data_IF_169569599729
#
_entry.id   IF_169569599729
#
_cell.length_a   1.000
_cell.length_b   1.000
_cell.length_c   1.000
_cell.angle_alpha   90.00
_cell.angle_beta   90.00
_cell.angle_gamma   90.00
#
_symmetry.space_group_name_H-M   'P 1'
#
loop_
_entity.id
_entity.type
_entity.pdbx_description
1 polymer ?
#
# COMPACT_ATOMS: atom_id res chain seq x y z
N UNK A 1 13.28 -1.12 8.73
CA UNK A 1 13.43 0.41 8.73
C UNK A 1 14.75 1.24 9.18
N UNK A 2 14.76 2.52 8.58
CA UNK A 2 15.70 3.33 8.98
C UNK A 2 14.69 4.32 10.13
N UNK A 3 15.71 4.74 10.92
CA UNK A 3 14.95 5.62 11.71
C UNK A 3 15.65 7.03 11.23
N UNK A 4 14.84 8.40 11.93
CA UNK A 4 15.10 9.48 11.70
C UNK A 4 16.55 9.67 11.78
N UNK A 5 17.18 8.97 12.95
CA UNK A 5 19.16 9.12 13.28
C UNK A 5 19.68 8.83 12.44
N UNK A 6 19.29 7.50 11.35
CA UNK A 6 20.08 6.87 10.21
C UNK A 6 20.25 5.69 10.72
N UNK A 7 20.00 5.09 12.25
CA UNK A 7 20.01 3.57 12.32
C UNK A 7 19.32 2.94 11.67
N UNK A 8 19.65 1.96 11.39
CA UNK A 8 18.69 0.62 10.63
C UNK A 8 18.14 -0.04 11.29
N UNK A 9 17.31 -0.83 11.99
CA UNK A 9 16.45 -1.55 12.61
C UNK A 9 15.16 -2.62 12.45
N UNK A 10 15.53 -3.67 12.80
CA UNK A 10 14.55 -4.85 12.43
C UNK A 10 14.33 -5.14 13.69
N UNK A 11 13.40 -5.86 13.72
CA UNK A 11 12.79 -7.24 14.83
C UNK A 11 13.36 -8.49 14.54
N UNK A 12 13.65 -9.09 15.10
CA UNK A 12 14.01 -10.63 15.49
C UNK A 12 13.78 -11.40 17.04
N UNK A 13 13.40 -12.01 16.69
CA UNK A 13 13.00 -13.15 17.97
C UNK A 13 13.78 -14.22 17.85
N UNK A 14 14.29 -14.48 19.19
CA UNK A 14 15.25 -16.13 19.45
C UNK A 14 13.97 -17.31 20.23
N UNK A 15 14.92 -18.40 19.43
CA UNK A 15 14.05 -19.42 19.74
C UNK A 15 15.23 -20.09 20.46
N UNK A 16 14.80 -20.02 21.71
CA UNK A 16 15.73 -20.66 23.09
C UNK A 16 14.64 -21.28 23.84
N UNK A 17 15.19 -22.78 23.97
CA UNK A 17 14.61 -23.25 24.51
C UNK A 17 12.97 -23.08 25.48
N UNK A 18 12.73 -22.86 24.47
CA UNK A 18 10.56 -22.76 24.19
C UNK A 18 10.37 -21.39 24.69
N UNK A 19 11.90 -19.90 24.84
CA UNK A 19 11.07 -18.62 24.90
C UNK A 19 11.28 -18.32 23.36
N UNK A 20 10.59 -17.49 23.22
CA UNK A 20 10.41 -16.62 22.10
C UNK A 20 10.50 -15.12 22.32
N UNK A 21 11.82 -14.60 22.67
CA UNK A 21 10.95 -13.26 23.35
C UNK A 21 11.99 -12.15 21.72
N UNK A 22 11.19 -10.89 21.48
CA UNK A 22 11.59 -10.50 20.51
C UNK A 22 12.61 -9.23 21.18
N UNK A 23 13.48 -8.92 20.31
CA UNK A 23 14.75 -8.22 20.41
C UNK A 23 14.56 -7.33 18.86
N UNK A 24 14.89 -5.89 19.50
CA UNK A 24 15.70 -4.90 18.15
C UNK A 24 17.19 -5.44 17.82
N UNK A 25 17.40 -5.45 16.44
CA UNK A 25 18.58 -5.91 15.51
C UNK A 25 18.97 -4.42 14.99
N UNK A 26 20.07 -3.83 15.08
CA UNK A 26 19.94 -2.67 14.69
C UNK A 26 21.60 -2.17 14.48
N UNK A 27 21.90 -1.20 13.25
CA UNK A 27 23.25 -0.83 12.71
C UNK A 27 23.48 0.67 12.34
N UNK A 28 24.53 1.27 13.56
CA UNK A 28 24.67 2.55 13.21
C UNK A 28 25.96 2.88 12.17
N UNK A 29 26.10 2.00 11.44
CA UNK A 29 27.26 2.17 10.28
C UNK A 29 26.86 1.75 9.02
N UNK A 30 25.60 1.50 8.61
CA UNK A 30 24.56 1.49 7.51
C UNK A 30 25.11 -0.12 7.46
N UNK A 31 24.52 -0.96 8.21
CA UNK A 31 25.14 -2.14 8.07
C UNK A 31 25.79 -3.34 7.98
N UNK A 32 27.17 -2.48 8.35
CA UNK A 32 28.54 -2.79 8.06
C UNK A 32 28.46 -4.22 9.61
N UNK A 33 27.98 -3.52 10.98
CA UNK A 33 28.06 -3.85 11.91
C UNK A 33 26.61 -3.37 12.94
N UNK A 34 26.45 -5.20 13.09
CA UNK A 34 24.65 -5.16 13.90
C UNK A 34 25.26 -5.41 15.22
N UNK A 35 24.29 -4.73 16.05
CA UNK A 35 24.03 -4.87 17.30
C UNK A 35 22.34 -5.52 17.92
N UNK A 36 22.23 -6.33 19.15
CA UNK A 36 21.04 -6.28 19.62
C UNK A 36 20.90 -5.86 20.76
N UNK A 37 19.86 -5.16 20.63
CA UNK A 37 18.68 -4.87 21.86
C UNK A 37 18.62 -5.74 22.95
N UNK A 38 17.85 -4.79 23.81
CA UNK A 38 17.25 -5.54 25.41
C UNK A 38 16.27 -6.50 24.27
N UNK A 39 16.13 -7.88 25.18
CA UNK A 39 14.76 -8.37 24.78
C UNK A 39 13.38 -7.92 25.37
N UNK A 40 12.33 -7.81 24.45
CA UNK A 40 10.95 -7.70 25.20
C UNK A 40 10.62 -9.27 25.70
N UNK A 41 9.81 -8.88 27.20
CA UNK A 41 9.95 -10.08 27.90
C UNK A 41 8.46 -11.29 27.13
N UNK A 42 8.11 -12.00 27.73
CA UNK A 42 6.95 -12.69 27.64
C UNK A 42 6.33 -13.39 26.26
N UNK A 43 7.17 -14.23 25.67
CA UNK A 43 6.70 -15.10 24.79
C UNK A 43 6.24 -14.05 23.10
N UNK A 44 6.79 -12.72 23.51
CA UNK A 44 6.71 -12.28 22.47
C UNK A 44 7.04 -12.49 20.76
N UNK A 45 7.44 -13.58 20.58
CA UNK A 45 7.22 -14.53 19.32
C UNK A 45 7.52 -12.76 18.09
N UNK A 46 6.63 -13.32 16.91
CA UNK A 46 7.03 -12.02 15.67
C UNK A 46 6.44 -10.75 16.60
N UNK A 47 7.62 -9.73 15.63
CA UNK A 47 7.08 -8.79 15.89
C UNK A 47 7.16 -7.36 15.05
N UNK A 48 6.75 -6.49 15.16
CA UNK A 48 7.14 -5.12 13.67
C UNK A 48 7.43 -3.75 14.57
N UNK A 49 8.38 -3.27 14.06
CA UNK A 49 9.02 -1.80 14.61
C UNK A 49 8.58 -0.75 14.06
N UNK A 50 8.17 0.68 14.50
CA UNK A 50 7.92 1.68 13.58
C UNK A 50 8.51 3.05 14.47
N UNK A 51 8.90 3.91 13.92
CA UNK A 51 9.51 4.98 14.97
C UNK A 51 8.15 6.41 14.76
N UNK A 52 7.85 6.61 15.75
CA UNK A 52 6.59 7.70 16.28
C UNK A 52 7.35 9.18 17.06
N UNK A 53 7.70 10.15 16.90
CA UNK A 53 8.03 11.05 17.97
C UNK A 53 8.99 10.93 18.39
N UNK A 54 10.27 10.49 17.59
CA UNK A 54 11.49 10.13 18.24
C UNK A 54 11.78 8.98 18.89
N UNK A 55 10.91 8.68 19.23
CA UNK A 55 10.57 6.82 19.81
C UNK A 55 10.39 5.70 18.82
N UNK A 56 10.83 4.77 19.51
CA UNK A 56 10.38 3.37 18.63
C UNK A 56 9.04 2.75 19.33
N UNK A 57 8.10 1.96 19.04
CA UNK A 57 6.87 1.57 18.97
C UNK A 57 7.18 0.08 18.25
N UNK A 58 7.54 -0.92 19.42
CA UNK A 58 7.70 -2.46 19.04
C UNK A 58 6.53 -3.11 19.05
N UNK A 59 5.84 -3.93 18.13
CA UNK A 59 4.37 -4.64 18.56
C UNK A 59 4.60 -6.14 18.29
N UNK A 60 4.20 -6.72 19.10
CA UNK A 60 4.08 -8.14 19.52
C UNK A 60 3.05 -9.12 18.85
N UNK A 61 3.36 -10.19 18.29
CA UNK A 61 2.26 -11.38 17.92
C UNK A 61 1.20 -11.53 19.22
N UNK A 62 2.04 -11.76 20.41
CA UNK A 62 1.03 -12.41 21.66
C UNK A 62 0.70 -10.88 22.60
N UNK A 63 0.72 -9.66 21.75
CA UNK A 63 -0.26 -8.97 22.18
C UNK A 63 0.79 -7.50 23.42
N UNK A 64 -0.15 -6.18 23.18
CA UNK A 64 1.01 -5.22 24.03
C UNK A 64 2.03 -4.74 23.19
N UNK A 65 2.42 -3.38 23.42
CA UNK A 65 3.64 -2.84 22.79
C UNK A 65 4.81 -2.46 23.55
N UNK A 66 5.74 -2.02 23.44
CA UNK A 66 6.64 -1.63 23.92
C UNK A 66 7.67 -0.13 23.52
N UNK A 67 7.92 0.35 23.90
CA UNK A 67 8.91 2.32 23.46
C UNK A 67 10.06 2.25 24.21
N UNK A 68 10.76 2.51 22.72
CA UNK A 68 11.75 2.83 23.09
C UNK A 68 12.41 4.28 22.85
N UNK A 69 12.81 4.99 23.90
CA UNK A 69 13.49 6.17 23.97
C UNK A 69 15.23 6.15 23.47
N UNK A 70 15.69 5.24 23.13
CA UNK A 70 17.22 5.01 22.35
C UNK A 70 17.29 3.76 21.41
N UNK A 71 15.94 4.12 20.74
CA UNK A 71 15.95 3.35 19.00
C UNK A 71 16.31 1.78 18.95
N UNK A 72 16.07 1.13 20.06
CA UNK A 72 16.03 0.11 20.13
C UNK A 72 16.90 -1.00 21.11
N UNK A 73 17.44 0.20 22.15
CA UNK A 73 18.60 -0.57 22.94
C UNK A 73 17.91 -1.58 23.85
N UNK A 74 16.99 -0.21 24.47
CA UNK A 74 16.51 -0.91 25.49
C UNK A 74 14.40 -0.47 25.61
N UNK A 75 14.07 -1.03 25.99
CA UNK A 75 12.73 -1.18 26.09
C UNK A 75 12.02 -0.81 27.55
N UNK A 76 10.37 -0.13 27.54
CA UNK A 76 9.76 -0.07 28.78
C UNK A 76 9.07 -1.33 28.75
N UNK A 77 8.63 -1.32 30.15
CA UNK A 77 7.55 -2.22 30.53
C UNK A 77 6.55 -2.42 29.30
N UNK A 78 6.08 -3.74 29.53
CA UNK A 78 4.66 -4.09 28.62
C UNK A 78 3.56 -3.18 28.26
N UNK A 79 3.09 -2.33 27.62
CA UNK A 79 1.68 -2.00 27.73
C UNK A 79 0.68 -2.69 26.50
N UNK A 80 -0.49 -2.31 26.99
CA UNK A 80 -1.41 -2.96 26.32
C UNK A 80 -1.61 -2.15 25.83
N UNK A 81 -2.38 -3.01 24.24
CA UNK A 81 -2.85 -2.39 23.21
C UNK A 81 -4.51 -1.81 23.38
N UNK A 82 -4.95 -2.26 24.09
CA UNK A 82 -6.17 -1.24 24.57
C UNK A 82 -7.46 -1.42 23.09
N UNK A 83 -7.18 -2.63 22.33
CA UNK A 83 -7.86 -3.50 20.86
C UNK A 83 -8.16 -4.50 21.08
N UNK A 84 -8.60 -5.13 20.64
CA UNK A 84 -8.85 -6.55 20.42
C UNK A 84 -8.72 -7.08 19.09
N UNK A 85 -7.63 -7.90 18.93
CA UNK A 85 -7.43 -8.49 17.42
C UNK A 85 -6.64 -10.11 18.17
N UNK A 86 -6.20 -10.92 16.88
CA UNK A 86 -6.32 -12.13 17.02
C UNK A 86 -4.56 -12.39 17.44
N UNK A 87 -4.51 -12.83 18.43
CA UNK A 87 -2.77 -12.80 19.59
C UNK A 87 -1.90 -14.10 18.82
N UNK A 88 -2.35 -14.81 17.38
CA UNK A 88 -2.01 -15.46 17.16
C UNK A 88 -1.42 -15.82 15.78
N UNK A 89 -1.62 -14.43 15.34
CA UNK A 89 -1.36 -14.16 13.17
C UNK A 89 -0.13 -12.89 13.70
N UNK A 90 0.55 -13.30 12.98
CA UNK A 90 1.59 -11.86 12.70
C UNK A 90 0.95 -10.27 12.07
N UNK A 91 1.41 -9.43 12.91
CA UNK A 91 0.89 -8.45 12.79
C UNK A 91 1.43 -7.06 11.78
N UNK A 92 1.30 -6.19 11.42
CA UNK A 92 2.15 -5.15 10.86
C UNK A 92 1.95 -3.67 11.01
N UNK A 93 2.80 -2.88 11.07
CA UNK A 93 2.66 -1.46 11.80
C UNK A 93 3.62 -0.36 11.41
N UNK A 94 3.28 0.68 10.73
CA UNK A 94 3.48 1.41 10.03
C UNK A 94 3.34 2.94 10.43
N UNK A 95 4.27 4.07 10.62
CA UNK A 95 3.40 5.41 11.20
C UNK A 95 3.70 6.03 9.76
N UNK A 96 1.87 6.58 10.40
CA UNK A 96 1.75 7.51 8.97
C UNK A 96 2.23 9.19 8.92
N UNK A 97 2.83 9.64 7.53
CA UNK A 97 3.96 10.89 7.67
C UNK A 97 3.28 12.31 8.41
N UNK A 98 1.83 12.15 8.17
CA UNK A 98 1.07 13.36 7.91
C UNK A 98 0.30 13.31 9.27
N UNK A 99 -0.38 14.36 10.18
CA UNK A 99 -0.67 14.33 11.28
C UNK A 99 -1.89 13.58 10.83
N UNK A 100 -2.43 13.16 12.01
CA UNK A 100 -4.03 12.63 12.10
C UNK A 100 -4.62 13.52 12.82
N UNK A 101 -5.48 13.88 13.22
CA UNK A 101 -6.56 15.29 14.56
C UNK A 101 -4.94 15.83 15.18
N UNK A 102 -4.08 16.31 14.31
CA UNK A 102 -2.71 17.03 14.94
C UNK A 102 -1.80 16.43 15.12
N UNK A 103 -1.96 14.73 15.70
CA UNK A 103 -0.88 13.80 16.16
C UNK A 103 -0.44 13.30 15.34
N UNK A 104 0.68 12.55 15.54
CA UNK A 104 1.60 11.75 14.94
C UNK A 104 0.61 10.09 14.92
N UNK A 105 0.12 9.69 13.75
CA UNK A 105 -0.78 8.31 13.51
C UNK A 105 0.38 7.04 13.29
N UNK A 106 0.21 6.01 14.04
CA UNK A 106 0.68 4.39 13.58
C UNK A 106 -0.66 4.08 13.05
N UNK A 107 -0.47 3.59 12.02
CA UNK A 107 -1.89 2.33 11.47
C UNK A 107 -0.83 0.87 12.06
N UNK A 108 -2.10 -0.01 12.34
CA UNK A 108 -2.03 -1.18 13.08
C UNK A 108 -2.92 -2.51 12.20
N UNK A 109 -2.27 -3.46 11.12
CA UNK A 109 -3.10 -4.09 10.74
C UNK A 109 -3.02 -5.67 11.01
N UNK A 110 -4.23 -5.88 11.40
CA UNK A 110 -4.29 -7.58 12.19
C UNK A 110 -5.66 -7.94 11.92
N UNK A 111 -5.84 -9.50 11.29
CA UNK A 111 -7.10 -9.79 11.99
C UNK A 111 -8.03 -9.46 13.33
N UNK A 112 -9.37 -8.86 13.60
CA UNK A 112 -9.80 -8.26 14.62
C UNK A 112 -10.50 -9.03 14.80
N UNK A 113 -11.05 -10.81 14.23
CA UNK A 113 -11.51 -11.62 15.46
C UNK A 113 -10.24 -12.54 16.18
N UNK A 114 -10.78 -12.51 17.56
CA UNK A 114 -10.12 -13.33 18.27
C UNK A 114 -9.94 -14.68 18.56
N UNK A 115 -10.57 -15.44 17.82
CA UNK A 115 -10.69 -16.78 17.37
C UNK A 115 -10.36 -17.01 16.40
N UNK A 116 -9.88 -16.34 15.12
CA UNK A 116 -9.60 -17.44 13.71
C UNK A 116 -9.02 -15.98 13.48
N UNK A 117 -8.04 -16.65 12.45
CA UNK A 117 -8.00 -15.36 11.20
C UNK A 117 -8.23 -14.95 10.06
N UNK A 118 -8.96 -13.73 11.07
CA UNK A 118 -10.32 -13.25 9.81
C UNK A 118 -10.60 -12.03 10.16
N UNK A 119 -11.62 -11.38 9.55
CA UNK A 119 -11.88 -10.14 9.54
C UNK A 119 -10.89 -8.81 9.54
N UNK A 120 -9.92 -9.04 8.80
CA UNK A 120 -8.84 -7.84 8.56
C UNK A 120 -9.16 -6.48 9.09
N UNK A 121 -8.37 -5.83 10.06
CA UNK A 121 -8.86 -4.15 10.31
C UNK A 121 -7.41 -3.68 10.57
N UNK A 122 -7.39 -2.27 9.59
CA UNK A 122 -6.66 -1.62 10.05
C UNK A 122 -6.90 -0.51 11.13
N UNK A 123 -6.39 -0.68 12.40
CA UNK A 123 -6.44 0.48 13.25
C UNK A 123 -5.51 1.84 13.23
N UNK A 124 -6.23 2.83 13.45
CA UNK A 124 -5.18 4.16 13.62
C UNK A 124 -4.92 4.60 14.83
N UNK A 125 -3.68 4.52 15.65
CA UNK A 125 -3.60 4.90 16.95
C UNK A 125 -2.79 6.42 16.89
N UNK A 126 -3.32 7.14 17.45
CA UNK A 126 -2.98 8.42 18.08
C UNK A 126 -1.93 8.38 18.76
N UNK A 127 -0.97 8.66 18.76
CA UNK A 127 0.20 9.07 19.64
C UNK A 127 0.24 10.34 20.75
N UNK A 128 0.16 9.98 22.43
CA UNK A 128 -0.46 10.84 22.82
C UNK A 128 1.46 11.63 23.62
N UNK A 129 1.07 12.56 24.04
CA UNK A 129 2.22 13.06 25.02
C UNK A 129 2.72 11.99 25.69
N UNK A 130 2.70 11.64 26.82
CA UNK A 130 2.89 10.38 27.38
C UNK A 130 3.30 9.01 26.95
N UNK A 131 3.53 9.48 25.41
CA UNK A 131 3.80 8.08 24.60
C UNK A 131 3.09 6.74 24.59
N UNK A 132 1.89 6.92 24.93
CA UNK A 132 0.47 6.35 24.83
C UNK A 132 -0.08 6.20 23.57
N UNK A 133 -0.95 4.88 23.42
CA UNK A 133 -1.52 5.17 22.29
C UNK A 133 -3.21 5.23 22.44
N UNK A 134 -3.35 6.13 21.70
CA UNK A 134 -4.96 6.14 21.59
C UNK A 134 -5.46 5.98 20.30
N UNK A 135 -6.35 4.35 20.30
CA UNK A 135 -6.93 3.91 19.16
C UNK A 135 -8.28 4.65 18.77
N UNK A 136 -8.05 5.48 17.70
CA UNK A 136 -9.48 6.41 17.63
C UNK A 136 -10.28 6.11 16.30
N UNK A 137 -9.34 5.67 15.17
CA UNK A 137 -9.91 5.27 14.38
C UNK A 137 -10.03 3.74 13.92
N UNK A 138 -10.81 2.67 12.89
CA UNK A 138 -10.55 1.95 12.37
C UNK A 138 -11.51 1.48 11.08
N UNK A 139 -10.68 0.71 10.04
CA UNK A 139 -10.95 0.19 8.69
C UNK A 139 -10.97 -1.05 9.10
N UNK A 140 -12.11 -1.46 8.07
CA UNK A 140 -12.62 -3.17 7.66
C UNK A 140 -11.90 -3.00 6.84
N UNK A 141 -11.12 -4.02 6.05
CA UNK A 141 -10.35 -4.27 5.15
C UNK A 141 -11.35 -5.35 3.97
N UNK A 142 -11.90 -6.65 4.85
CA UNK A 142 -12.11 -7.52 3.93
C UNK A 142 -13.46 -8.23 5.06
N UNK A 143 -14.20 -7.29 5.57
CA UNK A 143 -15.67 -7.43 6.08
C UNK A 143 -14.86 -8.99 7.30
N UNK A 144 -15.66 -10.10 7.16
CA UNK A 144 -15.91 -11.22 7.72
C UNK A 144 -14.50 -12.41 6.90
N UNK A 145 -14.29 -12.14 5.99
CA UNK A 145 -13.42 -13.20 5.29
C UNK A 145 -12.06 -13.16 5.71
N UNK A 146 -11.15 -14.26 5.43
CA UNK A 146 -9.71 -14.79 6.17
C UNK A 146 -9.04 -13.32 5.61
N UNK A 147 -8.16 -13.45 6.67
CA UNK A 147 -7.21 -12.05 6.78
C UNK A 147 -6.23 -12.93 7.81
N UNK A 148 -4.78 -12.93 7.28
CA UNK A 148 -3.51 -13.52 8.01
C UNK A 148 -1.98 -12.37 7.75
N UNK A 149 -0.93 -12.94 7.45
CA UNK A 149 -0.05 -12.43 7.42
C UNK A 149 -0.10 -11.17 6.62
N UNK A 150 0.76 -9.82 7.21
CA UNK A 150 0.22 -8.77 6.24
C UNK A 150 1.51 -7.97 6.06
N UNK A 151 1.53 -7.16 5.24
CA UNK A 151 2.45 -6.25 5.23
C UNK A 151 2.11 -4.27 5.02
N UNK A 152 1.88 -3.63 5.72
CA UNK A 152 1.80 -2.30 5.56
C UNK A 152 2.70 -1.30 4.68
N UNK A 153 2.61 -0.51 3.94
CA UNK A 153 3.40 0.93 3.57
C UNK A 153 2.71 1.75 3.50
N UNK A 154 3.30 3.59 3.68
CA UNK A 154 3.02 4.53 3.12
C UNK A 154 3.73 4.92 2.01
N UNK A 155 2.91 4.91 0.89
CA UNK A 155 3.42 4.93 -0.49
C UNK A 155 3.94 6.85 -0.67
N UNK A 156 4.81 7.03 -1.71
CA UNK A 156 4.65 8.55 -1.70
C UNK A 156 3.76 9.37 -1.94
N UNK A 157 3.08 8.99 -2.73
CA UNK A 157 1.42 9.36 -2.95
C UNK A 157 1.09 10.05 -1.19
N UNK A 158 0.89 9.64 -0.82
CA UNK A 158 0.20 9.17 0.67
C UNK A 158 -0.96 8.09 0.68
N UNK A 159 -0.98 7.31 -0.08
CA UNK A 159 -1.44 6.18 -0.30
C UNK A 159 -1.31 5.08 0.78
N UNK A 160 -1.70 4.10 1.36
CA UNK A 160 -1.22 2.99 2.05
C UNK A 160 -1.65 1.68 1.33
N UNK A 161 -0.50 1.19 0.98
CA UNK A 161 -0.22 -0.37 -0.01
C UNK A 161 -0.44 -0.90 1.42
N UNK A 162 -1.13 -2.12 1.22
CA UNK A 162 -1.59 -3.37 2.09
C UNK A 162 -1.96 -4.29 1.15
N UNK A 163 -0.58 -5.66 1.73
CA UNK A 163 -0.44 -6.96 0.95
C UNK A 163 -0.43 -7.84 2.38
N UNK A 164 -1.83 -8.79 2.18
CA UNK A 164 -2.30 -9.76 2.71
C UNK A 164 -2.56 -10.96 2.45
N UNK A 165 -2.30 -11.65 3.40
CA UNK A 165 -3.13 -13.14 2.65
C UNK A 165 -4.37 -13.19 3.07
N UNK A 166 -5.03 -13.55 1.97
CA UNK A 166 -6.65 -13.48 1.97
C UNK A 166 -6.89 -15.20 1.92
N UNK A 167 -6.05 -15.85 1.78
CA UNK A 167 -6.37 -17.40 1.55
C UNK A 167 -5.15 -17.89 1.90
N UNK A 168 -4.95 -19.17 2.30
CA UNK A 168 -3.67 -20.32 3.17
C UNK A 168 -2.75 -20.18 1.50
N UNK A 169 -3.20 -20.13 0.47
CA UNK A 169 -2.40 -20.11 -0.98
C UNK A 169 -2.53 -18.83 -1.56
N UNK A 170 -2.93 -17.38 -1.16
CA UNK A 170 -3.21 -16.21 -2.20
C UNK A 170 -2.97 -14.80 -1.41
N UNK A 171 -2.33 -13.96 -2.13
CA UNK A 171 -2.01 -13.04 -1.71
C UNK A 171 -2.77 -11.83 -2.07
N UNK A 172 -3.47 -10.69 -1.62
CA UNK A 172 -4.18 -9.42 -2.08
C UNK A 172 -3.65 -8.38 -2.07
N UNK A 173 -3.41 -7.39 -2.69
CA UNK A 173 -3.03 -6.40 -2.62
C UNK A 173 -3.64 -4.91 -2.71
N UNK A 174 -4.11 -4.71 -1.83
CA UNK A 174 -4.96 -3.44 -1.65
C UNK A 174 -4.22 -2.20 -2.34
N UNK A 175 -4.61 -0.96 -2.59
CA UNK A 175 -3.76 0.52 -2.30
C UNK A 175 -5.21 1.45 -1.59
N UNK A 176 -5.36 2.26 -0.80
CA UNK A 176 -6.26 2.58 0.29
C UNK A 176 -6.01 4.09 0.93
N UNK A 177 -6.69 4.61 0.74
CA UNK A 177 -6.73 6.30 1.29
C UNK A 177 -6.31 6.10 2.19
N UNK A 178 -6.05 7.27 2.97
CA UNK A 178 -6.11 7.38 4.50
C UNK A 178 -7.49 8.03 4.97
N UNK A 179 -7.76 8.97 4.07
CA UNK A 179 -8.90 9.26 4.42
C UNK A 179 -10.27 8.59 4.31
N UNK A 180 -10.31 7.04 4.03
CA UNK A 180 -11.51 6.09 4.27
C UNK A 180 -10.51 4.93 5.67
N UNK A 181 -9.17 4.80 5.63
CA UNK A 181 -8.93 4.30 7.00
C UNK A 181 -9.85 5.11 8.17
N UNK A 182 -9.33 6.53 8.10
CA UNK A 182 -9.40 7.77 9.18
C UNK A 182 -10.33 8.23 8.79
N UNK A 183 -11.28 7.81 8.69
CA UNK A 183 -12.63 8.55 8.30
C UNK A 183 -13.52 9.61 8.72
N UNK A 184 -12.99 10.83 8.81
CA UNK A 184 -13.87 11.80 9.22
C UNK A 184 -12.44 12.55 10.61
N UNK A 185 -11.35 11.72 9.94
CA UNK A 185 -10.53 12.61 10.85
C UNK A 185 -9.84 13.92 9.86
N UNK A 186 -9.34 14.74 11.14
CA UNK A 186 -8.15 15.74 9.76
C UNK A 186 -6.94 15.35 9.62
N UNK A 187 -6.91 14.83 8.10
CA UNK A 187 -5.23 14.59 7.90
C UNK A 187 -4.07 16.31 7.32
N UNK A 188 -3.64 15.80 7.82
CA UNK A 188 -2.16 17.33 7.63
C UNK A 188 -2.99 18.27 8.12
N UNK A 189 -4.05 18.25 9.17
CA UNK A 189 -4.99 19.61 8.91
C UNK A 189 -5.56 20.21 7.80
N UNK A 190 -5.76 19.53 6.69
CA UNK A 190 -6.05 20.04 5.55
C UNK A 190 -7.03 19.00 4.81
N UNK A 191 -8.09 18.67 4.21
CA UNK A 191 -9.01 17.75 3.13
C UNK A 191 -9.45 18.88 2.19
N UNK A 192 -9.89 17.94 1.15
CA UNK A 192 -10.81 18.36 0.10
C UNK A 192 -11.98 16.99 0.39
N UNK A 193 -12.93 18.05 0.11
CA UNK A 193 -14.23 17.15 -0.12
C UNK A 193 -15.13 17.74 -1.81
N UNK A 194 -15.91 16.84 -1.92
CA UNK A 194 -16.80 17.27 -2.86
C UNK A 194 -18.31 17.87 -2.80
N UNK A 195 -18.71 18.06 -3.10
CA UNK A 195 -20.18 18.89 -3.60
C UNK A 195 -21.16 18.22 -2.52
N UNK A 196 -20.91 17.02 -2.53
CA UNK A 196 -21.86 16.26 -1.46
C UNK A 196 -21.36 15.90 -0.13
N UNK A 197 -19.81 16.40 0.49
CA UNK A 197 -18.86 16.85 1.62
C UNK A 197 -18.13 15.18 1.32
N UNK A 198 -18.36 14.69 0.31
CA UNK A 198 -17.67 13.31 0.82
C UNK A 198 -15.93 13.76 0.71
N UNK A 199 -15.12 13.18 1.32
CA UNK A 199 -13.57 13.53 1.45
C UNK A 199 -13.03 12.69 -0.15
N UNK A 200 -12.44 13.97 -0.70
CA UNK A 200 -11.75 13.33 -2.10
C UNK A 200 -9.72 13.16 -2.08
N UNK A 201 -9.68 11.81 -1.75
CA UNK A 201 -8.20 11.60 -1.97
C UNK A 201 -8.18 10.74 -3.27
N UNK A 202 -8.85 10.81 -4.12
CA UNK A 202 -8.97 10.02 -6.01
C UNK A 202 -10.10 10.56 -6.60
N UNK A 203 -9.53 11.11 -8.24
CA UNK A 203 -10.42 11.45 -8.64
C UNK A 203 -10.32 10.84 -10.06
N UNK A 204 -11.29 10.39 -10.55
CA UNK A 204 -11.19 10.69 -12.19
C UNK A 204 -12.28 11.40 -13.16
N UNK A 205 -11.19 11.93 -14.20
CA UNK A 205 -11.75 12.93 -15.04
C UNK A 205 -11.57 12.38 -16.31
N UNK A 206 -12.48 13.26 -17.61
CA UNK A 206 -12.05 12.94 -19.13
C UNK A 206 -10.96 13.95 -19.15
N UNK A 207 -10.54 14.00 -20.30
CA UNK A 207 -9.79 15.23 -20.89
C UNK A 207 -10.59 16.08 -21.20
N UNK A 208 -9.84 17.41 -20.61
CA UNK A 208 -10.47 18.94 -20.76
C UNK A 208 -11.74 19.51 -19.10
N UNK A 209 -12.29 18.26 -18.71
CA UNK A 209 -12.63 18.37 -17.59
C UNK A 209 -12.35 19.06 -16.38
N UNK A 210 -13.18 20.06 -15.66
CA UNK A 210 -12.93 21.05 -14.80
C UNK A 210 -13.35 20.22 -13.42
N UNK A 211 -12.98 19.86 -11.99
CA UNK A 211 -13.68 19.61 -10.78
C UNK A 211 -13.70 21.02 -9.78
N UNK A 212 -14.14 21.22 -9.33
CA UNK A 212 -14.11 21.99 -7.92
C UNK A 212 -13.86 21.08 -6.81
N UNK A 213 -13.51 21.59 -5.54
CA UNK A 213 -13.34 20.72 -4.48
C UNK A 213 -13.13 21.70 -3.14
N UNK A 214 -14.01 21.43 -1.76
CA UNK A 214 -14.25 21.97 -0.62
C UNK A 214 -13.23 22.32 -0.15
N UNK A 215 -11.95 23.14 0.38
CA UNK A 215 -11.23 22.74 1.20
C UNK A 215 -11.14 23.22 2.57
N UNK A 216 -11.19 22.29 3.36
CA UNK A 216 -11.41 22.11 4.74
C UNK A 216 -9.96 22.37 5.49
N UNK A 217 -10.61 22.06 6.73
CA UNK A 217 -9.47 22.34 8.03
C UNK A 217 -8.44 23.50 8.10
N UNK A 218 -8.35 24.33 6.85
CA UNK A 218 -7.32 25.20 7.05
C UNK A 218 -7.46 26.71 8.34
N UNK A 219 -6.47 26.89 8.61
CA UNK A 219 -6.50 28.21 9.14
C UNK A 219 -6.93 29.61 8.94
N UNK A 220 -7.63 30.30 9.51
CA UNK A 220 -8.05 31.52 8.73
C UNK A 220 -6.83 32.65 8.38
N UNK A 221 -6.54 32.99 7.23
CA UNK A 221 -5.55 33.47 6.60
C UNK A 221 -4.47 33.05 6.17
N UNK A 222 -4.55 31.82 6.26
CA UNK A 222 -3.27 30.67 6.32
C UNK A 222 -2.89 30.92 4.76
N UNK A 223 -1.49 31.02 4.43
CA UNK A 223 -1.11 31.18 2.90
C UNK A 223 -1.27 29.76 2.17
N UNK A 224 -2.14 29.33 1.26
CA UNK A 224 -1.96 27.96 0.40
C UNK A 224 -1.26 28.23 -1.00
N UNK A 225 -0.89 26.75 -1.43
CA UNK A 225 0.14 26.77 -2.16
C UNK A 225 -0.83 25.52 -2.84
N UNK A 226 -0.91 25.20 -3.82
CA UNK A 226 -0.97 24.24 -5.09
C UNK A 226 -0.14 23.87 -6.21
N UNK A 227 0.38 22.63 -5.92
CA UNK A 227 0.70 22.14 -7.38
C UNK A 227 0.95 20.55 -7.73
N UNK A 228 0.79 20.40 -8.99
CA UNK A 228 0.67 19.20 -9.77
C UNK A 228 2.55 18.61 -9.83
N UNK A 229 2.70 17.71 -9.65
CA UNK A 229 3.18 17.39 -10.17
C UNK A 229 3.83 16.63 -11.27
N UNK A 230 2.59 16.43 -12.32
CA UNK A 230 2.49 16.95 -14.09
C UNK A 230 1.75 17.46 -14.38
N UNK A 231 1.93 18.61 -14.76
CA UNK A 231 1.35 20.14 -15.43
C UNK A 231 0.59 19.59 -16.80
N UNK A 232 1.28 18.73 -17.64
CA UNK A 232 0.95 18.24 -19.10
C UNK A 232 -0.09 17.38 -18.44
N UNK A 233 -0.94 17.00 -17.68
CA UNK A 233 -2.17 16.16 -17.28
C UNK A 233 -2.87 16.75 -16.51
N UNK A 234 -2.58 17.45 -15.64
CA UNK A 234 -3.42 18.75 -14.53
C UNK A 234 -2.88 19.81 -14.15
N UNK A 235 -3.68 20.94 -14.76
CA UNK A 235 -3.52 21.61 -13.64
C UNK A 235 -4.28 22.17 -12.48
N UNK A 236 -3.85 22.78 -11.27
CA UNK A 236 -4.90 22.76 -10.01
C UNK A 236 -4.45 24.70 -9.92
N UNK A 237 -5.89 25.43 -9.20
CA UNK A 237 -6.04 26.46 -8.75
C UNK A 237 -6.49 26.52 -7.16
N UNK A 238 -6.28 26.97 -6.46
CA UNK A 238 -6.62 26.83 -5.13
C UNK A 238 -7.09 28.98 -4.59
N UNK A 239 -8.60 29.15 -5.19
CA UNK A 239 -9.26 30.35 -4.38
C UNK A 239 -10.31 30.14 -3.72
N UNK A 240 -10.84 31.09 -2.87
CA UNK A 240 -11.65 31.26 -2.26
C UNK A 240 -12.49 29.90 -0.95
N UNK A 241 -11.22 29.48 -0.58
CA UNK A 241 -11.16 27.79 -0.01
C UNK A 241 -12.16 26.72 -1.00
N UNK A 242 -11.59 27.20 -2.54
CA UNK A 242 -11.89 25.67 -3.61
C UNK A 242 -10.78 25.32 -4.12
N UNK A 243 -10.37 24.24 -4.20
CA UNK A 243 -9.68 23.84 -4.85
C UNK A 243 -10.03 23.76 -6.47
N UNK A 244 -9.81 24.29 -7.57
CA UNK A 244 -10.47 23.84 -8.53
C UNK A 244 -9.07 23.09 -9.71
N UNK A 245 -9.16 21.74 -10.06
CA UNK A 245 -8.74 21.15 -11.26
C UNK A 245 -9.29 20.82 -12.11
N UNK A 246 -8.08 20.99 -13.02
CA UNK A 246 -8.76 20.97 -14.89
C UNK A 246 -7.75 19.64 -15.57
N UNK A 247 -8.18 18.74 -16.00
CA UNK A 247 -7.14 18.01 -16.80
C UNK A 247 -7.13 18.57 -18.29
N UNK A 248 -5.87 18.32 -18.41
CA UNK A 248 -5.37 18.38 -20.23
C UNK A 248 -6.04 17.46 -21.15
N UNK A 249 -6.01 17.96 -22.45
CA UNK A 249 -6.24 16.63 -23.63
C UNK A 249 -4.77 15.92 -23.02
N UNK A 250 -5.33 14.72 -22.96
CA UNK A 250 -4.41 13.17 -22.70
C UNK A 250 -4.99 11.93 -23.55
N UNK A 251 -3.92 11.37 -24.60
CA UNK A 251 -3.83 10.08 -25.23
C UNK A 251 -3.86 8.71 -24.31
N UNK A 252 -5.47 8.33 -24.22
CA UNK A 252 -5.46 7.36 -23.42
C UNK A 252 -5.62 7.62 -21.76
N UNK A 253 -4.65 7.30 -20.65
CA UNK A 253 -4.92 7.18 -19.56
C UNK A 253 -3.72 7.91 -18.71
N UNK A 254 -3.83 8.56 -18.06
CA UNK A 254 -2.32 9.18 -17.27
C UNK A 254 -2.90 9.74 -16.03
N UNK A 255 -2.02 9.92 -15.13
CA UNK A 255 -2.22 10.23 -13.99
C UNK A 255 -0.95 11.27 -13.15
N UNK A 256 -1.82 12.27 -12.73
CA UNK A 256 -1.29 13.10 -11.80
C UNK A 256 -1.61 13.26 -10.29
N UNK A 257 -0.57 13.82 -9.36
CA UNK A 257 -0.66 14.10 -8.20
C UNK A 257 -0.74 15.46 -7.53
N UNK A 258 -2.21 16.18 -7.28
CA UNK A 258 -2.30 17.13 -7.06
C UNK A 258 -1.57 17.57 -5.67
N UNK A 259 -1.14 18.35 -5.22
CA UNK A 259 -0.43 18.56 -3.55
C UNK A 259 -1.44 19.99 -3.27
N UNK A 260 -1.52 20.12 -2.03
CA UNK A 260 -2.02 21.14 -1.88
C UNK A 260 -1.87 21.35 -0.21
N UNK A 261 -0.76 22.66 0.83
CA UNK A 261 -0.03 22.63 1.68
C UNK A 261 -0.24 24.06 1.74
N UNK A 262 -0.59 24.30 3.12
CA UNK A 262 -0.89 25.74 4.05
C UNK A 262 0.01 25.38 5.58
N UNK A 263 0.98 26.04 5.26
CA UNK A 263 2.29 25.97 6.45
C UNK A 263 2.91 24.56 6.59
N UNK A 264 2.32 23.75 7.85
CA UNK A 264 3.14 22.70 7.50
C UNK A 264 2.00 21.60 7.61
N UNK A 265 1.11 21.58 7.10
CA UNK A 265 -0.04 20.93 6.44
C UNK A 265 -0.20 20.66 4.80
N UNK A 266 -0.21 19.17 4.97
CA UNK A 266 -0.48 19.12 3.32
C UNK A 266 -1.84 18.10 3.05
N UNK A 267 -2.32 18.25 1.81
CA UNK A 267 -3.36 17.31 1.57
C UNK A 267 -2.88 16.67 -0.01
N UNK A 268 -3.20 15.49 -0.74
CA UNK A 268 -3.08 14.76 -2.31
C UNK A 268 -4.05 14.63 -2.52
N UNK A 269 -4.19 14.90 -3.42
CA UNK A 269 -5.68 14.13 -4.63
C UNK A 269 -4.65 13.92 -5.58
N UNK A 270 -4.80 12.38 -5.97
CA UNK A 270 -4.60 11.68 -7.40
C UNK A 270 -5.47 11.68 -8.32
N UNK A 271 -5.18 12.41 -9.50
CA UNK A 271 -5.89 12.57 -10.58
C UNK A 271 -5.57 11.43 -11.40
N UNK A 272 -6.75 10.77 -11.77
CA UNK A 272 -7.20 9.79 -13.23
C UNK A 272 -7.45 10.44 -14.45
N UNK A 273 -7.17 10.99 -15.43
CA UNK A 273 -7.42 11.36 -16.37
C UNK A 273 -7.65 10.70 -17.93
N UNK A 274 -8.80 10.17 -18.53
CA UNK A 274 -9.17 9.55 -19.32
C UNK A 274 -9.29 10.41 -20.68
N UNK A 275 -8.86 9.50 -21.97
CA UNK A 275 -9.30 9.99 -22.70
C UNK A 275 -10.72 9.52 -23.01
N UNK A 276 -11.95 10.50 -23.13
CA UNK A 276 -13.54 9.66 -22.88
C UNK A 276 -13.93 8.71 -23.86
N UNK A 277 -13.18 8.60 -25.04
CA UNK A 277 -13.78 7.37 -26.14
C UNK A 277 -12.88 6.44 -25.97
N UNK A 278 -11.81 5.75 -25.50
CA UNK A 278 -11.30 4.69 -25.37
C UNK A 278 -11.35 4.12 -24.22
N UNK A 279 -11.44 4.59 -22.84
CA UNK A 279 -11.13 4.10 -21.24
C UNK A 279 -12.58 3.91 -20.62
N UNK A 280 -12.80 3.20 -20.21
CA UNK A 280 -13.35 2.87 -19.19
C UNK A 280 -12.91 2.48 -17.88
N UNK A 281 -13.25 3.32 -16.63
CA UNK A 281 -12.38 2.70 -15.78
C UNK A 281 -13.34 1.50 -15.25
N UNK A 282 -13.13 0.00 -15.23
CA UNK A 282 -14.33 -0.87 -14.51
C UNK A 282 -13.99 -1.01 -12.95
N UNK A 283 -14.96 -1.39 -12.14
CA UNK A 283 -14.28 -1.77 -10.75
C UNK A 283 -14.17 -3.68 -10.90
N UNK A 284 -13.21 -3.98 -11.92
CA UNK A 284 -12.67 -5.21 -11.60
C UNK A 284 -12.15 -5.75 -10.78
N UNK A 285 -12.41 -6.33 -9.88
CA UNK A 285 -12.47 -6.82 -8.49
C UNK A 285 -11.80 -8.48 -9.15
N UNK A 286 -10.45 -8.36 -10.19
CA UNK A 286 -9.66 -9.73 -9.54
C UNK A 286 -8.92 -8.83 -7.96
N UNK A 287 -9.45 -9.48 -6.79
CA UNK A 287 -9.20 -9.65 -5.95
C UNK A 287 -9.17 -8.31 -5.64
N UNK A 288 -10.26 -7.51 -5.46
CA UNK A 288 -10.76 -6.13 -5.00
C UNK A 288 -9.46 -5.60 -5.51
N UNK A 289 -8.78 -5.47 -6.80
CA UNK A 289 -8.32 -4.12 -7.27
C UNK A 289 -8.66 -3.42 -8.70
N UNK A 290 -8.55 -2.21 -8.45
CA UNK A 290 -9.21 -1.62 -9.87
C UNK A 290 -8.64 -1.64 -10.93
N UNK A 291 -8.99 -2.38 -11.86
CA UNK A 291 -8.40 -2.40 -13.18
C UNK A 291 -8.87 -1.46 -14.00
N UNK A 292 -8.37 -0.74 -15.36
CA UNK A 292 -8.24 -0.31 -16.15
C UNK A 292 -8.74 -0.96 -17.35
N UNK A 293 -9.70 -0.96 -18.51
CA UNK A 293 -9.64 -1.57 -19.18
C UNK A 293 -9.99 -0.84 -20.48
N UNK A 294 -8.90 -1.57 -21.70
CA UNK A 294 -9.10 -0.26 -23.56
C UNK A 294 -10.44 -1.27 -23.94
N UNK A 295 -11.51 -0.52 -24.24
CA UNK A 295 -12.97 -1.08 -24.84
C UNK A 295 -12.40 -1.00 -26.83
N UNK A 296 -11.08 -0.42 -26.85
CA UNK A 296 -10.73 -0.65 -28.09
C UNK A 296 -9.67 -1.73 -29.02
N UNK A 297 -9.15 -2.78 -28.03
CA UNK A 297 -8.56 -3.85 -27.84
C UNK A 297 -7.19 -3.29 -28.98
N UNK A 298 -6.61 -2.14 -28.82
CA UNK A 298 -5.08 -1.51 -29.10
C UNK A 298 -4.43 -1.77 -28.54
N UNK A 299 -4.54 -1.98 -27.71
CA UNK A 299 -3.25 -1.74 -26.21
C UNK A 299 -2.53 -2.99 -26.21
N UNK A 300 -2.27 -4.25 -27.15
CA UNK A 300 -2.26 -5.26 -27.12
C UNK A 300 -0.26 -4.93 -27.97
N UNK A 301 -0.38 -3.90 -28.70
CA UNK A 301 0.76 -3.52 -29.18
C UNK A 301 1.31 -2.77 -28.98
N UNK A 302 0.37 -1.29 -28.00
CA UNK A 302 1.25 -0.15 -27.29
C UNK A 302 2.08 -0.77 -26.76
N UNK A 303 3.74 -0.70 -26.46
CA UNK A 303 4.62 -0.28 -25.23
C UNK A 303 3.85 0.34 -24.32
N UNK A 304 3.66 -0.44 -23.16
CA UNK A 304 3.42 0.74 -21.56
C UNK A 304 4.45 0.83 -21.47
N UNK A 305 4.59 2.82 -21.40
CA UNK A 305 5.67 3.04 -21.00
C UNK A 305 5.07 3.28 -19.35
N UNK A 306 5.67 2.79 -18.37
CA UNK A 306 5.48 3.33 -16.92
C UNK A 306 4.05 2.60 -16.70
N UNK A 307 4.59 2.30 -14.88
CA UNK A 307 3.39 1.59 -13.77
C UNK A 307 2.30 1.94 -14.53
N UNK A 308 1.83 3.32 -15.12
CA UNK A 308 0.32 3.50 -14.83
C UNK A 308 0.10 2.72 -15.88
N UNK A 309 0.11 2.18 -16.61
CA UNK A 309 -0.30 1.44 -18.11
C UNK A 309 -0.42 -0.10 -17.69
N UNK A 310 -1.00 -0.77 -16.57
CA UNK A 310 -1.18 -1.87 -16.47
C UNK A 310 -2.25 -2.23 -17.48
N UNK A 311 -2.43 -2.38 -18.73
CA UNK A 311 -3.76 -3.18 -19.36
C UNK A 311 -3.68 -4.48 -19.38
N UNK A 312 -5.12 -4.53 -18.61
CA UNK A 312 -5.77 -5.78 -18.80
C UNK A 312 -6.65 -5.72 -19.56
N UNK A 313 -6.24 -6.59 -21.07
CA UNK A 313 -7.38 -6.91 -21.95
C UNK A 313 -8.43 -8.24 -21.16
N UNK A 314 -9.28 -7.81 -20.60
CA UNK A 314 -10.56 -8.35 -20.00
C UNK A 314 -11.59 -8.11 -20.56
N UNK A 315 -12.00 -8.79 -21.91
CA UNK A 315 -13.49 -8.86 -22.45
C UNK A 315 -14.29 -9.48 -21.58
N UNK A 316 -14.94 -9.17 -20.60
CA UNK A 316 -16.18 -9.01 -20.37
C UNK A 316 -17.04 -8.96 -21.31
N UNK A 317 -17.32 -10.36 -21.82
CA UNK A 317 -18.67 -10.85 -22.69
C UNK A 317 -19.34 -10.98 -21.60
N UNK A 318 -20.37 -10.55 -21.29
CA UNK A 318 -21.73 -11.54 -20.42
C UNK A 318 -21.83 -13.09 -20.48
N UNK A 319 -21.63 -13.51 -19.29
CA UNK A 319 -22.06 -15.10 -19.42
C UNK A 319 -21.11 -15.71 -19.85
N UNK A 320 -19.70 -15.27 -20.52
CA UNK A 320 -18.85 -16.78 -20.80
C UNK A 320 -17.49 -16.41 -19.88
N UNK A 321 -17.12 -16.54 -18.93
CA UNK A 321 -15.83 -16.77 -18.24
C UNK A 321 -15.21 -17.56 -19.00
N UNK A 322 -14.94 -18.42 -20.47
CA UNK A 322 -14.11 -19.15 -20.85
C UNK A 322 -13.66 -18.52 -21.90
N UNK A 323 -13.84 -17.37 -22.38
CA UNK A 323 -12.83 -16.88 -23.52
C UNK A 323 -12.28 -16.09 -22.63
N UNK A 324 -11.65 -15.51 -21.47
CA UNK A 324 -10.55 -14.58 -21.31
C UNK A 324 -9.34 -14.84 -21.73
N UNK A 325 -8.93 -14.97 -22.71
CA UNK A 325 -7.74 -14.63 -23.42
C UNK A 325 -7.23 -12.98 -22.69
N UNK A 326 -6.59 -13.57 -21.06
CA UNK A 326 -5.90 -12.27 -20.42
C UNK A 326 -4.50 -12.52 -20.64
N UNK A 327 -4.22 -11.92 -21.53
CA UNK A 327 -3.17 -11.27 -21.67
C UNK A 327 -2.32 -10.42 -20.75
N UNK A 328 -2.39 -10.77 -19.38
CA UNK A 328 -1.86 -9.22 -18.49
C UNK A 328 -0.38 -8.84 -19.14
N UNK A 329 -0.11 -8.34 -19.61
CA UNK A 329 1.10 -7.40 -19.70
C UNK A 329 1.30 -7.02 -18.98
N UNK A 330 1.61 -7.24 -17.52
CA UNK A 330 2.19 -6.79 -16.82
C UNK A 330 3.53 -5.76 -16.72
N UNK A 331 3.13 -4.68 -17.03
CA UNK A 331 4.69 -3.85 -16.92
C UNK A 331 5.05 -3.50 -15.43
N UNK A 332 5.67 -3.92 -14.94
CA UNK A 332 6.60 -3.79 -13.45
C UNK A 332 7.89 -2.51 -14.24
N UNK A 333 7.37 -1.78 -13.79
CA UNK A 333 7.87 -0.56 -13.70
C UNK A 333 8.83 0.00 -14.17
N UNK A 334 8.73 1.46 -14.87
CA UNK A 334 9.70 2.36 -15.43
C UNK A 334 10.49 2.72 -13.86
N UNK A 335 9.52 2.31 -12.76
CA UNK A 335 9.69 2.81 -11.57
C UNK A 335 10.98 1.86 -10.99
N UNK A 336 11.18 0.56 -11.46
CA UNK A 336 12.12 -0.17 -10.46
C UNK A 336 13.11 -0.26 -11.68
N UNK A 337 13.21 0.76 -13.15
CA UNK A 337 14.50 0.65 -14.11
C UNK A 337 15.15 1.51 -13.37
N UNK A 338 14.91 2.46 -12.41
CA UNK A 338 16.01 3.44 -11.89
C UNK A 338 16.71 2.97 -10.72
N UNK A 339 16.35 1.90 -10.50
CA UNK A 339 16.86 1.32 -8.89
C UNK A 339 18.35 0.88 -9.48
N UNK A 340 19.24 1.65 -9.54
CA UNK A 340 21.03 1.40 -9.37
C UNK A 340 21.45 2.53 -10.55
N UNK A 341 20.46 2.98 -11.17
CA UNK A 341 20.81 3.89 -12.16
C UNK A 341 21.40 3.55 -13.75
N UNK A 342 20.91 2.03 -13.99
CA UNK A 342 20.91 1.38 -15.05
C UNK A 342 19.81 1.21 -15.67
N UNK A 343 19.23 1.65 -16.89
CA UNK A 343 18.33 1.20 -17.37
C UNK A 343 18.39 -0.07 -18.10
N UNK A 344 17.18 -0.64 -16.94
CA UNK A 344 16.91 -2.27 -17.32
C UNK A 344 16.28 -2.40 -18.70
N UNK A 345 16.59 -3.71 -19.63
CA UNK A 345 15.30 -3.76 -20.48
C UNK A 345 13.99 -3.98 -20.47
N UNK A 346 13.07 -3.43 -20.57
CA UNK A 346 11.44 -3.44 -19.98
C UNK A 346 11.06 -5.03 -20.45
N UNK A 347 11.57 -5.91 -21.38
CA UNK A 347 11.61 -7.28 -22.01
C UNK A 347 12.09 -8.46 -20.36
N UNK A 348 12.87 -7.63 -19.69
CA UNK A 348 12.97 -8.57 -18.25
C UNK A 348 12.21 -8.25 -17.14
N UNK A 349 11.17 -7.36 -17.10
CA UNK A 349 10.30 -6.90 -16.33
C UNK A 349 8.72 -7.23 -16.52
N UNK A 350 8.10 -8.25 -17.93
CA UNK A 350 6.90 -8.40 -18.39
C UNK A 350 7.34 -10.10 -18.29
N UNK A 351 5.79 -9.99 -17.73
CA UNK A 351 5.05 -11.52 -17.21
C UNK A 351 4.33 -12.19 -18.43
N UNK A 352 4.40 -13.18 -18.92
CA UNK A 352 3.17 -13.53 -20.18
C UNK A 352 2.55 -14.48 -19.01
N UNK A 353 1.52 -14.61 -19.28
CA UNK A 353 0.24 -15.56 -18.79
C UNK A 353 -0.34 -16.34 -20.12
N UNK A 354 -0.35 -17.66 -20.24
CA UNK A 354 -0.70 -18.46 -21.20
C UNK A 354 -1.58 -19.82 -20.41
N UNK A 355 -3.02 -19.30 -20.98
CA UNK A 355 -3.96 -20.00 -20.39
C UNK A 355 -3.85 -21.61 -20.91
N UNK A 356 -3.87 -22.65 -19.93
CA UNK A 356 -3.81 -23.95 -20.37
C UNK A 356 -5.11 -24.51 -20.52
N UNK A 357 -5.04 -24.85 -21.72
CA UNK A 357 -6.43 -25.41 -22.50
C UNK A 357 -6.72 -26.76 -22.02
N UNK A 358 -7.95 -26.70 -22.08
CA UNK A 358 -8.82 -27.49 -21.05
C UNK A 358 -9.01 -27.71 -19.52
N UNK A 359 -8.43 -26.39 -19.16
CA UNK A 359 -8.52 -26.63 -17.41
C UNK A 359 -8.81 -25.16 -17.20
N UNK A 360 -10.17 -25.25 -15.84
CA UNK A 360 -10.50 -23.82 -15.50
C UNK A 360 -9.53 -22.89 -14.55
N UNK A 361 -9.61 -21.54 -15.25
CA UNK A 361 -8.19 -20.92 -14.28
C UNK A 361 -7.32 -20.94 -14.15
N UNK A 362 -6.44 -22.02 -15.12
CA UNK A 362 -5.64 -22.60 -14.74
C UNK A 362 -4.30 -22.00 -15.96
N UNK A 363 -3.35 -21.69 -15.79
CA UNK A 363 -2.51 -20.42 -16.43
C UNK A 363 -0.78 -20.80 -16.17
N UNK A 364 -0.23 -20.74 -16.95
CA UNK A 364 1.49 -20.68 -17.23
C UNK A 364 1.73 -19.31 -17.13
N UNK A 365 2.32 -18.86 -15.92
CA UNK A 365 3.11 -17.58 -15.60
C UNK A 365 4.63 -17.73 -15.87
N UNK A 366 5.07 -16.87 -17.25
CA UNK A 366 6.45 -16.82 -17.23
C UNK A 366 7.06 -15.58 -17.85
N UNK A 367 8.42 -15.51 -17.74
CA UNK A 367 9.04 -14.27 -18.16
C UNK A 367 10.77 -14.65 -18.68
N UNK A 368 11.22 -14.05 -19.61
CA UNK A 368 12.24 -13.64 -19.98
C UNK A 368 13.18 -13.67 -18.90
N UNK A 369 14.43 -14.09 -18.97
CA UNK A 369 15.70 -14.04 -17.66
C UNK A 369 16.57 -14.13 -18.60
N UNK A 370 17.15 -13.19 -19.66
CA UNK A 370 18.54 -12.96 -20.06
C UNK A 370 17.89 -14.02 -21.50
N UNK A 371 19.01 -15.04 -21.41
CA UNK A 371 18.52 -16.07 -22.52
C UNK A 371 17.77 -17.25 -22.24
N UNK A 372 17.14 -17.33 -20.74
CA UNK A 372 16.06 -18.52 -20.46
C UNK A 372 15.20 -18.05 -20.04
N UNK A 373 13.67 -18.94 -20.23
CA UNK A 373 12.29 -18.15 -19.83
C UNK A 373 12.08 -18.73 -18.26
N UNK A 374 11.56 -18.56 -17.90
CA UNK A 374 11.20 -18.46 -16.46
C UNK A 374 10.24 -18.59 -15.85
N UNK A 375 9.19 -19.67 -15.29
CA UNK A 375 8.26 -19.72 -15.02
C UNK A 375 8.04 -19.70 -13.29
N UNK A 376 7.31 -18.88 -12.50
CA UNK A 376 6.71 -18.43 -11.73
C UNK A 376 5.74 -20.40 -10.88
N UNK A 377 6.51 -20.42 -10.16
CA UNK A 377 6.26 -21.97 -9.40
C UNK A 377 5.88 -21.68 -8.07
N UNK A 378 4.33 -22.38 -7.88
CA UNK A 378 4.09 -23.19 -6.02
C UNK A 378 4.77 -23.61 -5.70
N UNK A 379 5.34 -23.97 -4.41
CA UNK A 379 5.73 -25.37 -3.93
C UNK A 379 5.13 -25.42 -2.74
N UNK A 380 4.40 -26.30 -2.53
CA UNK A 380 3.39 -26.65 -1.13
C UNK A 380 4.05 -26.89 -0.15
N UNK A 381 5.26 -26.78 0.15
CA UNK A 381 6.26 -27.05 1.31
C UNK A 381 7.52 -26.47 1.18
N UNK A 382 8.17 -25.15 2.08
CA UNK A 382 7.13 -24.39 2.59
C UNK A 382 6.38 -23.68 1.42
N UNK A 383 5.13 -22.87 1.54
CA UNK A 383 4.75 -22.54 0.53
C UNK A 383 5.32 -20.67 0.51
N UNK A 384 5.88 -21.35 -1.30
CA UNK A 384 6.50 -20.05 -1.39
C UNK A 384 6.62 -20.20 -2.71
N UNK A 385 6.53 -19.10 -3.60
CA UNK A 385 5.83 -18.54 -5.32
C UNK A 385 8.20 -18.54 -5.30
N UNK A 386 8.35 -19.35 -6.69
CA UNK A 386 9.71 -19.46 -7.05
C UNK A 386 10.32 -18.90 -8.38
N UNK A 387 10.69 -18.53 -8.77
CA UNK A 387 11.05 -18.56 -10.35
C UNK A 387 12.25 -19.80 -10.74
N UNK A 388 11.78 -20.76 -11.55
CA UNK A 388 12.50 -22.24 -12.31
C UNK A 388 12.32 -22.39 -13.27
N UNK A 389 13.31 -22.82 -14.12
CA UNK A 389 13.46 -22.88 -15.72
C UNK A 389 12.31 -24.04 -15.98
N UNK A 390 11.59 -24.90 -14.81
CA UNK A 390 10.71 -25.74 -15.23
C UNK A 390 8.94 -25.30 -15.25
N UNK A 391 8.43 -25.24 -16.85
CA UNK A 391 7.57 -25.17 -16.34
C UNK A 391 6.24 -25.26 -15.90
N UNK A 392 5.24 -24.73 -15.42
CA UNK A 392 4.48 -25.26 -14.37
C UNK A 392 2.99 -24.38 -14.42
N UNK A 393 1.65 -24.99 -14.28
CA UNK A 393 0.83 -24.60 -14.31
C UNK A 393 0.20 -24.11 -12.86
N UNK A 394 -0.30 -22.90 -12.43
CA UNK A 394 -0.79 -22.03 -12.03
C UNK A 394 -2.40 -21.80 -12.05
N UNK A 395 -3.20 -22.40 -10.91
CA UNK A 395 -4.62 -21.69 -11.17
C UNK A 395 -4.66 -20.76 -10.37
N UNK A 396 -5.34 -19.99 -11.07
CA UNK A 396 -5.62 -18.54 -10.68
C UNK A 396 -7.07 -18.43 -10.14
#
# INVERSE_FOLDING_TARGET
MVTSTGRIVFTAYEFTKGDKNSAAIYSDDKGKTWKRGASVSDWSSEAVVTEADDKLYMFTRHGGYYVSDNFGETWSPKKEMGISYNLNCQLTAVTYPEKIDGKTAILFAAPSNTGSRSAGKIFVGLVQEDGSIKWEYDYSINGSAYYAYSCLTVLPDGTVGLLYENADTQLTYKNLYINDIAKGAAIGNIWCTDGEGKTVADVTMKSGESKEFTVNGMEDGAEVTVSSDDKGVVEALYADGKLTVTSKEVEGLERAVVTLKSGNASTKIRVTVTDSENYEIVDLRIGDTKTYVDKTGNYADSSLEGLDKTIAEVELKGEDSQTVETQVKAQLATAQANFDGEKKSLDSCLFTFDKVENKDNTYKISAQAGDAQVYVNHKTEPSKCVCTTTETEILL
#
